data_IF_382790019886
#
_entry.id   IF_382790019886
#
_cell.length_a   1.000
_cell.length_b   1.000
_cell.length_c   1.000
_cell.angle_alpha   90.00
_cell.angle_beta   90.00
_cell.angle_gamma   90.00
#
_symmetry.space_group_name_H-M   'P 1'
#
loop_
_entity.id
_entity.type
_entity.pdbx_description
1 polymer ?
#
# COMPACT_ATOMS: atom_id res chain seq x y z
N UNK A 1 2.33 8.69 -13.89
CA UNK A 1 2.70 7.40 -13.76
C UNK A 1 1.96 6.24 -14.67
N UNK A 2 2.75 5.18 -15.07
CA UNK A 2 1.31 4.74 -15.77
C UNK A 2 0.37 3.62 -14.88
N UNK A 3 -0.66 3.70 -15.12
CA UNK A 3 -2.01 3.66 -14.07
C UNK A 3 -1.55 1.63 -14.49
N UNK A 4 -1.31 0.90 -13.62
CA UNK A 4 -1.50 -0.43 -13.29
C UNK A 4 -2.89 -1.00 -12.40
N UNK A 5 -3.06 -2.15 -12.48
CA UNK A 5 -3.92 -3.01 -11.51
C UNK A 5 -3.28 -4.50 -11.47
N UNK A 6 -3.29 -4.89 -9.80
CA UNK A 6 -3.14 -5.96 -9.05
C UNK A 6 -4.81 -6.64 -9.05
N UNK A 7 -4.88 -8.01 -9.70
CA UNK A 7 -5.79 -9.05 -8.62
C UNK A 7 -5.49 -10.23 -8.45
N UNK A 8 -5.88 -10.69 -7.45
CA UNK A 8 -5.76 -12.31 -6.80
C UNK A 8 -6.71 -12.50 -5.82
N UNK A 9 -6.52 -13.84 -5.34
CA UNK A 9 -7.73 -14.51 -4.45
C UNK A 9 -6.28 -14.91 -3.48
N UNK A 10 -6.63 -14.56 -2.01
CA UNK A 10 -5.79 -14.86 -0.95
C UNK A 10 -7.38 -15.58 -0.13
N UNK A 11 -7.26 -16.66 0.43
CA UNK A 11 -8.15 -17.62 1.22
C UNK A 11 -9.57 -17.29 0.65
N UNK A 12 -9.46 -17.19 -0.55
CA UNK A 12 -11.08 -17.40 -1.24
C UNK A 12 -11.62 -15.73 -1.01
N UNK A 13 -10.74 -14.38 -0.58
CA UNK A 13 -10.94 -13.50 -0.98
C UNK A 13 -10.41 -12.33 -2.27
N UNK A 14 -11.31 -11.92 -2.82
CA UNK A 14 -10.82 -11.55 -4.11
C UNK A 14 -10.72 -10.08 -3.84
N UNK A 15 -9.22 -9.88 -4.22
CA UNK A 15 -8.58 -8.67 -4.05
C UNK A 15 -7.79 -7.99 -5.54
N UNK A 16 -8.70 -6.37 -5.17
CA UNK A 16 -7.94 -5.89 -6.17
C UNK A 16 -7.69 -4.54 -5.72
N UNK A 17 -5.81 -4.08 -6.45
CA UNK A 17 -5.41 -3.03 -6.26
C UNK A 17 -5.50 -2.22 -7.50
N UNK A 18 -6.01 -1.05 -7.60
CA UNK A 18 -5.29 0.17 -8.58
C UNK A 18 -4.61 1.27 -8.10
N UNK A 19 -3.55 1.25 -8.82
CA UNK A 19 -2.58 1.58 -8.80
C UNK A 19 -1.96 3.23 -9.79
N UNK A 20 -0.92 3.85 -9.77
CA UNK A 20 -0.02 4.95 -10.64
C UNK A 20 1.04 4.06 -9.95
N UNK A 21 1.92 3.66 -10.56
CA UNK A 21 2.92 3.23 -10.91
C UNK A 21 4.34 3.60 -11.20
N UNK A 22 5.04 4.62 -10.54
CA UNK A 22 6.17 5.78 -10.38
C UNK A 22 7.26 4.62 -11.26
N UNK A 23 7.93 5.34 -11.52
CA UNK A 23 9.67 4.10 -11.68
C UNK A 23 10.47 5.14 -10.92
N UNK A 24 11.84 4.70 -10.76
CA UNK A 24 12.92 5.56 -9.90
C UNK A 24 13.07 6.02 -10.51
N UNK A 25 13.99 6.04 -11.50
CA UNK A 25 14.73 6.39 -12.29
C UNK A 25 16.05 7.56 -12.35
N UNK A 26 16.74 6.84 -11.27
CA UNK A 26 17.97 7.27 -10.42
C UNK A 26 17.68 8.27 -9.05
N UNK A 27 16.55 8.25 -8.69
CA UNK A 27 15.86 9.34 -7.83
C UNK A 27 16.17 9.01 -6.85
N UNK A 28 16.36 9.26 -5.03
CA UNK A 28 16.08 9.00 -4.02
C UNK A 28 14.61 8.82 -3.64
N UNK A 29 14.69 8.14 -3.64
CA UNK A 29 12.96 7.13 -2.96
C UNK A 29 12.30 7.79 -1.67
N UNK A 30 13.41 6.72 -0.40
CA UNK A 30 13.07 7.23 0.86
C UNK A 30 14.02 8.11 1.41
N UNK A 31 13.59 9.15 2.10
CA UNK A 31 13.84 10.06 2.49
C UNK A 31 13.64 11.43 1.94
N UNK A 32 13.34 11.60 0.49
CA UNK A 32 13.53 12.67 -0.64
C UNK A 32 11.81 12.68 -0.71
N UNK A 33 12.03 11.59 -1.88
CA UNK A 33 10.69 11.95 -2.68
C UNK A 33 9.49 11.32 -1.97
N UNK A 34 9.26 10.48 -1.01
CA UNK A 34 8.82 9.84 0.13
C UNK A 34 9.81 10.30 1.31
N UNK A 35 8.96 11.21 1.53
CA UNK A 35 9.65 11.72 3.00
C UNK A 35 9.27 10.87 4.13
N UNK A 36 10.46 10.44 4.95
CA UNK A 36 9.56 9.58 6.51
C UNK A 36 9.22 10.45 7.60
N UNK A 37 7.97 9.65 8.41
CA UNK A 37 6.92 10.04 8.86
C UNK A 37 6.12 11.08 8.52
N UNK A 38 5.81 10.89 7.26
CA UNK A 38 4.65 11.45 6.40
C UNK A 38 3.81 10.74 5.36
N UNK A 39 2.38 11.33 5.21
CA UNK A 39 1.58 9.80 4.98
C UNK A 39 2.10 10.43 3.46
N UNK A 40 2.24 9.03 2.37
CA UNK A 40 2.00 8.50 1.13
C UNK A 40 1.01 7.74 0.86
N UNK A 41 0.59 8.15 -0.58
CA UNK A 41 -0.75 7.68 -1.18
C UNK A 41 0.05 6.37 -1.95
N UNK A 42 1.53 5.97 -1.59
CA UNK A 42 1.88 4.17 -2.27
C UNK A 42 1.82 4.09 -3.99
N UNK A 43 2.22 5.45 -4.04
CA UNK A 43 1.47 5.49 -6.00
C UNK A 43 2.07 7.16 -6.48
N UNK A 44 1.85 7.64 -7.76
CA UNK A 44 1.79 8.47 -8.12
C UNK A 44 0.07 8.88 -8.30
N UNK A 45 0.12 10.70 -8.72
CA UNK A 45 -1.01 11.15 -9.21
C UNK A 45 -2.57 10.65 -8.74
N UNK A 46 -2.99 9.62 -9.10
CA UNK A 46 -4.58 9.80 -7.97
C UNK A 46 -4.05 8.53 -6.95
N UNK A 47 -4.87 8.62 -5.95
CA UNK A 47 -4.80 7.53 -5.06
C UNK A 47 -4.20 5.95 -5.36
N UNK A 48 -3.71 5.30 -4.40
CA UNK A 48 -3.84 3.82 -4.53
C UNK A 48 -4.80 3.23 -3.86
N UNK A 49 -5.73 2.50 -4.70
CA UNK A 49 -6.92 1.68 -3.90
C UNK A 49 -6.80 0.46 -3.92
N UNK A 50 -7.81 -0.45 -2.81
CA UNK A 50 -7.88 -1.72 -2.67
C UNK A 50 -9.15 -2.14 -2.19
N UNK A 51 -9.54 -3.32 -2.90
CA UNK A 51 -10.96 -3.38 -2.72
C UNK A 51 -10.89 -4.86 -2.58
N UNK A 52 -12.06 -5.07 -1.43
CA UNK A 52 -12.00 -7.09 -1.34
C UNK A 52 -13.39 -6.98 -0.75
N UNK A 53 -13.64 -8.21 -1.40
CA UNK A 53 -14.82 -8.55 -1.87
C UNK A 53 -15.96 -9.28 -0.29
N UNK A 54 -14.58 -9.79 0.67
CA UNK A 54 -15.31 -10.30 2.05
C UNK A 54 -14.49 -9.73 2.87
N UNK A 55 -14.93 -9.60 4.40
CA UNK A 55 -14.35 -9.33 5.45
C UNK A 55 -13.22 -10.05 5.38
N UNK A 56 -11.89 -9.16 5.99
CA UNK A 56 -10.56 -9.62 5.94
C UNK A 56 -10.24 -9.17 7.52
N UNK A 57 -8.77 -10.32 7.44
CA UNK A 57 -7.65 -9.64 8.75
C UNK A 57 -6.79 -9.11 7.70
N UNK A 58 -6.17 -7.82 8.11
CA UNK A 58 -4.87 -7.16 7.16
C UNK A 58 -3.57 -7.45 8.48
N UNK A 59 -2.29 -8.47 8.30
CA UNK A 59 -1.80 -8.41 9.14
C UNK A 59 -2.55 -8.65 10.35
N UNK A 60 -3.44 -9.91 10.72
CA UNK A 60 -4.02 -9.92 11.79
C UNK A 60 -5.19 -9.13 12.36
N UNK A 61 -5.34 -7.74 11.95
CA UNK A 61 -6.32 -6.64 12.04
C UNK A 61 -8.13 -6.76 11.58
N UNK A 62 -8.63 -6.82 12.22
CA UNK A 62 -10.21 -7.06 11.43
C UNK A 62 -10.26 -5.54 10.29
N UNK A 63 -10.70 -5.99 9.20
CA UNK A 63 -11.06 -4.55 8.32
C UNK A 63 -12.39 -5.73 7.49
N UNK A 64 -13.58 -4.59 7.68
CA UNK A 64 -14.68 -5.00 6.76
C UNK A 64 -14.52 -5.17 5.06
N UNK A 65 -15.23 -6.07 4.66
CA UNK A 65 -15.45 -6.01 3.28
C UNK A 65 -15.58 -4.44 2.45
N UNK A 66 -14.93 -3.93 1.20
CA UNK A 66 -15.42 -2.65 0.71
C UNK A 66 -13.86 -2.25 -0.16
N UNK A 67 -13.85 -1.13 -0.16
CA UNK A 67 -12.56 -0.30 -0.94
C UNK A 67 -12.30 1.06 0.08
N UNK A 68 -11.17 0.72 -0.09
CA UNK A 68 -10.28 1.89 0.50
C UNK A 68 -9.37 2.23 -0.09
N UNK A 69 -8.91 3.61 0.18
CA UNK A 69 -7.85 4.77 -0.18
C UNK A 69 -6.65 3.78 0.63
N UNK A 70 -5.52 3.65 0.11
CA UNK A 70 -4.37 2.99 0.86
C UNK A 70 -2.80 4.27 0.93
N UNK A 71 -2.68 4.19 2.09
CA UNK A 71 -1.63 5.20 2.39
C UNK A 71 -0.33 4.21 3.30
N UNK A 72 1.13 4.69 3.04
CA UNK A 72 1.75 4.35 3.69
C UNK A 72 2.44 5.71 4.37
N UNK A 73 3.18 5.37 5.90
CA UNK A 73 3.91 6.06 6.35
C UNK A 73 5.18 5.57 6.71
N UNK A 74 5.99 6.14 5.79
CA UNK A 74 7.57 4.92 5.96
C UNK A 74 8.23 5.69 7.24
N UNK A 75 8.86 4.44 7.81
CA UNK A 75 10.01 5.31 8.98
C UNK A 75 11.43 5.04 8.55
N UNK A 76 12.38 5.50 9.23
CA UNK A 76 13.21 5.38 8.38
C UNK A 76 14.62 4.29 9.27
N UNK A 77 13.82 4.24 10.47
CA UNK A 77 14.41 2.79 11.11
C UNK A 77 13.90 1.89 11.51
N UNK A 78 12.56 1.65 11.61
CA UNK A 78 11.79 0.81 12.90
C UNK A 78 10.46 0.31 11.21
N UNK A 79 9.48 -0.28 11.81
CA UNK A 79 8.19 -0.03 11.13
C UNK A 79 7.68 1.06 10.37
N UNK A 80 7.34 0.76 9.42
CA UNK A 80 5.85 1.24 9.03
C UNK A 80 4.47 1.51 9.36
N UNK A 81 4.11 2.53 8.70
CA UNK A 81 2.85 1.80 8.60
C UNK A 81 1.81 1.95 7.81
N UNK A 82 0.87 1.33 7.40
CA UNK A 82 -0.11 0.99 6.62
C UNK A 82 -1.25 1.54 6.64
N UNK A 83 -1.83 2.06 6.12
CA UNK A 83 -3.35 2.77 6.27
C UNK A 83 -4.47 2.43 4.96
N UNK A 84 -5.31 1.80 5.47
CA UNK A 84 -6.57 1.56 5.02
C UNK A 84 -7.90 2.75 5.56
N UNK A 85 -7.75 3.52 4.59
CA UNK A 85 -8.84 4.70 5.00
C UNK A 85 -10.14 4.38 4.15
N UNK A 86 -11.39 5.22 4.91
CA UNK A 86 -12.65 5.17 3.94
C UNK A 86 -12.81 5.91 2.89
N UNK A 87 -11.83 7.46 2.91
CA UNK A 87 -11.69 8.14 1.36
C UNK A 87 -10.97 7.38 0.74
N UNK A 88 -11.52 6.83 -0.68
CA UNK A 88 -10.98 6.23 -1.91
C UNK A 88 -11.02 6.97 -2.97
N UNK A 89 -10.83 8.00 -2.98
CA UNK A 89 -11.68 8.75 -4.22
C UNK A 89 -10.53 10.05 -4.38
N UNK A 90 -9.57 10.59 -3.61
CA UNK A 90 -9.12 11.66 -3.30
C UNK A 90 -7.59 11.31 -4.95
N UNK A 91 -7.67 12.69 -5.16
CA UNK A 91 -6.68 13.09 -6.22
C UNK A 91 -5.06 13.20 -5.39
N UNK A 92 -3.96 12.36 -4.42
CA UNK A 92 -2.44 13.28 -3.60
C UNK A 92 -3.00 12.48 -2.39
N UNK A 93 -2.20 12.79 -1.29
CA UNK A 93 -2.12 12.75 -0.17
C UNK A 93 -2.80 14.06 0.52
N UNK A 94 -2.91 14.78 0.38
CA UNK A 94 -3.25 16.28 0.99
C UNK A 94 -4.68 16.54 1.29
N UNK A 95 -5.71 15.17 0.90
CA UNK A 95 -6.90 14.85 1.42
C UNK A 95 -7.02 14.46 2.36
N UNK A 96 -6.06 13.47 2.84
CA UNK A 96 -6.17 12.41 3.62
C UNK A 96 -6.48 13.54 5.18
N UNK A 97 -7.25 12.18 5.75
CA UNK A 97 -7.48 12.48 6.85
C UNK A 97 -7.37 11.71 7.94
N UNK A 98 -6.77 11.34 9.15
CA UNK A 98 -6.73 10.05 10.23
C UNK A 98 -8.18 9.57 10.68
N UNK A 99 -9.26 10.93 10.81
CA UNK A 99 -10.62 10.46 11.41
C UNK A 99 -11.26 9.14 9.78
N UNK A 100 -10.53 9.29 9.38
CA UNK A 100 -11.67 8.52 8.16
C UNK A 100 -10.46 7.17 7.95
N UNK A 101 -9.84 6.95 8.63
CA UNK A 101 -8.67 5.45 8.85
C UNK A 101 -9.81 4.42 9.23
N UNK A 102 -9.95 3.47 8.19
CA UNK A 102 -10.66 2.35 8.63
C UNK A 102 -9.63 1.08 9.46
N UNK A 103 -8.56 1.18 9.14
CA UNK A 103 -7.59 0.48 9.64
C UNK A 103 -6.06 0.89 9.71
N UNK A 104 -5.51 1.11 10.65
CA UNK A 104 -3.49 1.23 10.80
C UNK A 104 -3.07 0.28 11.13
N UNK A 105 -1.75 -0.08 10.72
CA UNK A 105 -1.20 -1.41 11.25
C UNK A 105 -0.08 -1.14 10.80
N UNK A 106 1.17 -1.61 11.98
CA UNK A 106 2.09 -1.52 11.41
C UNK A 106 3.00 -2.63 11.16
N UNK A 107 3.91 -2.48 10.16
CA UNK A 107 4.25 -3.75 9.71
C UNK A 107 6.00 -3.21 9.12
N UNK A 108 6.85 -4.42 9.33
CA UNK A 108 8.47 -4.27 8.84
C UNK A 108 8.89 -4.23 7.53
N UNK A 109 9.48 -3.63 7.31
CA UNK A 109 9.91 -3.27 5.86
C UNK A 109 10.82 -4.14 5.47
N UNK A 110 11.12 -5.33 4.98
CA UNK A 110 12.09 -5.91 3.96
C UNK A 110 13.03 -5.05 2.92
N UNK A 111 14.05 -4.73 3.08
CA UNK A 111 15.52 -4.46 2.41
C UNK A 111 15.85 -5.14 1.79
N UNK A 112 15.54 -5.09 0.66
CA UNK A 112 16.26 -6.33 -0.45
C UNK A 112 17.71 -5.17 -1.43
N UNK A 113 18.40 -6.33 -1.66
CA UNK A 113 20.06 -6.24 -2.39
C UNK A 113 19.36 -5.60 -3.83
N UNK A 114 17.98 -6.20 -4.17
CA UNK A 114 18.10 -5.88 -5.73
C UNK A 114 16.91 -4.70 -5.84
N UNK A 115 16.83 -3.72 -7.09
CA UNK A 115 16.33 -2.43 -6.91
C UNK A 115 14.97 -2.83 -7.77
N UNK A 116 13.69 -2.52 -7.52
CA UNK A 116 12.94 -2.79 -8.03
C UNK A 116 12.34 -1.20 -8.87
N UNK A 117 12.94 -1.31 -10.28
CA UNK A 117 12.47 -0.29 -10.64
C UNK A 117 11.65 0.68 -11.13
N UNK A 118 10.06 0.23 -10.81
CA UNK A 118 8.99 0.93 -10.97
C UNK A 118 8.37 0.07 -9.86
N UNK A 119 7.83 0.35 -9.00
CA UNK A 119 6.75 0.60 -8.25
C UNK A 119 5.76 -0.54 -8.65
N UNK A 120 5.26 -1.68 -7.57
CA UNK A 120 4.76 -2.84 -8.25
C UNK A 120 3.96 -2.96 -6.93
N UNK A 121 3.07 -3.48 -7.11
CA UNK A 121 1.80 -4.29 -6.38
C UNK A 121 1.36 -5.84 -7.01
N UNK A 122 1.49 -6.96 -6.25
CA UNK A 122 1.26 -7.92 -6.26
C UNK A 122 0.22 -8.58 -5.45
N UNK A 123 -0.31 -9.83 -5.86
CA UNK A 123 -1.46 -10.66 -5.10
C UNK A 123 -1.19 -12.31 -5.50
N UNK A 124 -0.15 -12.76 -4.53
CA UNK A 124 -0.17 -14.14 -4.24
C UNK A 124 -0.70 -14.82 -3.32
N UNK A 125 0.34 -15.63 -2.33
CA UNK A 125 -0.18 -15.88 -1.43
C UNK A 125 -0.46 -14.68 -0.04
N UNK A 126 -0.13 -13.62 -0.66
CA UNK A 126 0.24 -12.62 0.48
C UNK A 126 -0.15 -11.32 -0.84
N UNK A 127 -0.54 -9.82 -0.16
CA UNK A 127 -0.31 -8.88 -1.07
C UNK A 127 1.19 -8.10 -0.76
N UNK A 128 2.11 -7.99 -1.83
CA UNK A 128 3.44 -7.66 -1.85
C UNK A 128 3.33 -6.21 -2.34
N UNK A 129 4.37 -5.35 -1.81
CA UNK A 129 4.41 -4.03 -2.29
C UNK A 129 5.92 -4.07 -2.26
N UNK A 130 6.32 -3.44 -3.49
CA UNK A 130 7.92 -3.22 -4.22
C UNK A 130 8.03 -2.45 -4.75
N UNK A 131 9.14 -1.31 -4.24
CA UNK A 131 9.83 -0.38 -4.84
C UNK A 131 11.24 -0.03 -4.24
N UNK A 132 12.05 0.23 -5.39
CA UNK A 132 12.98 0.52 -4.93
C UNK A 132 13.61 -0.42 -4.20
N UNK A 133 14.67 -0.47 -3.06
CA UNK A 133 15.20 -1.27 -2.17
C UNK A 133 14.10 -1.92 -1.10
N UNK A 134 12.81 -1.22 -1.13
CA UNK A 134 12.11 -1.90 0.13
C UNK A 134 10.63 -2.61 -0.80
N UNK A 135 10.78 -3.79 0.07
CA UNK A 135 9.39 -4.29 0.28
C UNK A 135 8.37 -4.50 1.33
N UNK A 136 7.51 -4.91 1.49
CA UNK A 136 6.04 -5.06 2.57
C UNK A 136 5.05 -6.43 2.15
N UNK A 137 5.36 -7.41 2.50
CA UNK A 137 4.49 -8.35 2.61
C UNK A 137 3.03 -8.22 3.84
N UNK A 138 1.96 -7.70 3.03
CA UNK A 138 0.91 -7.43 3.52
C UNK A 138 -0.05 -8.67 3.93
N UNK A 139 -0.13 -9.58 5.23
CA UNK A 139 -0.86 -10.39 5.00
C UNK A 139 -2.32 -10.35 5.40
N UNK A 140 -2.71 -10.97 4.50
CA UNK A 140 -4.84 -11.04 4.32
C UNK A 140 -5.18 -12.71 4.64
N UNK A 141 -6.22 -12.62 5.53
CA UNK A 141 -6.85 -14.08 5.37
C UNK A 141 -8.36 -13.54 5.30
N UNK A 142 -9.28 -14.74 4.96
CA UNK A 142 -10.63 -14.20 5.28
C UNK A 142 -10.83 -14.11 6.65
N UNK A 143 -12.28 -13.91 6.84
CA UNK A 143 -12.88 -13.50 8.41
C UNK A 143 -14.08 -14.82 8.52
#
# INVERSE_FOLDING_TARGET
SPKQQATGTIDGVSITIDYSAPSVKGRTIWGDLVKYDKVWRAGADKNTTFSFDKDVTINGKDLPAGKYGFFIIPNEKGDWTIIFNTKNDSWGAMKYKEKEDALRVNITPTITGENQEQLFFGVMDSILFSWEKVSLNIKVAAK
#
